data_IF_919837374421
#
_entry.id   IF_919837374421
#
_cell.length_a   1.000
_cell.length_b   1.000
_cell.length_c   1.000
_cell.angle_alpha   90.00
_cell.angle_beta   90.00
_cell.angle_gamma   90.00
#
_symmetry.space_group_name_H-M   'P 1'
#
loop_
_entity.id
_entity.type
_entity.pdbx_description
1 polymer ?
#
# COMPACT_ATOMS: atom_id res chain seq x y z
N UNK A 1 3.89 -4.53 15.40
CA UNK A 1 3.38 -4.13 14.03
C UNK A 1 2.86 -5.38 13.51
N UNK A 2 1.51 -6.13 13.07
CA UNK A 2 0.77 -7.14 12.72
C UNK A 2 0.67 -7.04 11.32
N UNK A 3 0.59 -8.47 10.58
CA UNK A 3 1.33 -8.81 8.83
C UNK A 3 -0.09 -7.71 8.51
N UNK A 4 -1.11 -7.37 8.95
CA UNK A 4 -2.60 -7.04 8.51
C UNK A 4 -2.26 -5.18 8.15
N UNK A 5 -1.40 -5.13 9.36
CA UNK A 5 -1.02 -3.55 9.60
C UNK A 5 0.03 -3.26 8.64
N UNK A 6 1.45 -3.84 8.32
CA UNK A 6 2.33 -3.90 7.14
C UNK A 6 1.47 -3.81 5.65
N UNK A 7 0.91 -5.16 5.36
CA UNK A 7 -0.07 -5.12 4.19
C UNK A 7 -0.79 -3.99 4.05
N UNK A 8 -1.78 -3.39 4.79
CA UNK A 8 -2.52 -2.07 4.49
C UNK A 8 -1.69 -0.79 5.21
N UNK A 9 -0.54 -0.50 5.53
CA UNK A 9 0.47 0.62 5.42
C UNK A 9 1.30 0.69 3.76
N UNK A 10 1.41 -0.37 3.13
CA UNK A 10 1.73 -0.41 1.85
C UNK A 10 0.95 -0.24 0.74
N UNK A 11 0.03 -0.51 1.20
CA UNK A 11 -1.24 -0.47 -0.20
C UNK A 11 -1.65 1.03 0.00
N UNK A 12 -1.40 1.67 1.39
CA UNK A 12 -1.74 2.92 1.61
C UNK A 12 -0.64 4.06 0.41
N UNK A 13 0.87 3.61 1.02
CA UNK A 13 1.75 4.37 0.37
C UNK A 13 1.20 4.27 -1.51
N UNK A 14 0.97 2.99 -1.38
CA UNK A 14 1.16 3.13 -2.99
C UNK A 14 0.27 3.69 -4.08
N UNK A 15 -1.50 3.50 -3.19
CA UNK A 15 -2.42 4.50 -3.61
C UNK A 15 -2.20 5.79 -3.47
N UNK A 16 -0.94 6.45 -2.51
CA UNK A 16 -0.98 7.66 -2.83
C UNK A 16 0.04 8.06 -3.50
N UNK A 17 0.99 7.41 -4.04
CA UNK A 17 1.74 7.56 -5.32
C UNK A 17 1.29 7.55 -6.45
N UNK A 18 0.70 6.22 -7.00
CA UNK A 18 0.01 5.63 -8.18
C UNK A 18 -1.34 6.25 -8.72
N UNK A 19 -1.86 7.21 -7.51
CA UNK A 19 -3.14 7.68 -7.94
C UNK A 19 -4.23 6.52 -8.41
N UNK A 20 -3.86 5.06 -8.19
CA UNK A 20 -4.83 4.33 -8.41
C UNK A 20 -5.80 4.02 -7.15
N UNK A 21 -7.26 3.58 -7.12
CA UNK A 21 -8.38 3.20 -6.80
C UNK A 21 -8.57 2.11 -6.67
N UNK A 22 -8.81 1.26 -5.22
CA UNK A 22 -9.13 -0.13 -4.95
C UNK A 22 -11.08 -0.13 -5.50
N UNK A 23 -11.14 -1.28 -5.98
CA UNK A 23 -12.73 -1.62 -5.47
C UNK A 23 -13.22 -1.30 -4.46
N UNK A 24 -14.84 -1.24 -4.40
CA UNK A 24 -15.67 -0.95 -3.25
C UNK A 24 -15.52 -1.76 -2.43
N UNK A 25 -15.39 -3.25 -2.23
CA UNK A 25 -15.24 -4.23 -0.97
C UNK A 25 -14.10 -4.08 -0.70
N UNK A 26 -12.54 -3.92 -1.49
CA UNK A 26 -11.45 -3.65 -1.33
C UNK A 26 -11.02 -2.20 -0.08
N UNK A 27 -12.06 -1.06 -0.60
CA UNK A 27 -11.35 0.01 -0.04
C UNK A 27 -12.33 -0.24 1.50
N UNK A 28 -13.57 -1.10 1.59
CA UNK A 28 -14.22 -1.41 2.52
C UNK A 28 -13.43 -2.23 3.67
N UNK A 29 -12.53 -3.28 3.58
CA UNK A 29 -11.60 -3.94 4.14
C UNK A 29 -10.48 -3.25 4.17
N UNK A 30 -9.59 -2.55 3.21
CA UNK A 30 -9.09 -0.64 3.63
C UNK A 30 -9.39 -0.26 5.12
N UNK A 31 -10.09 0.47 4.81
CA UNK A 31 -11.20 1.11 6.47
C UNK A 31 -10.97 0.34 7.01
N UNK A 32 -11.98 -0.82 7.06
CA UNK A 32 -11.48 -1.51 8.34
C UNK A 32 -10.45 -1.83 9.16
N UNK A 33 -9.17 -1.90 8.15
CA UNK A 33 -8.24 -2.68 8.45
C UNK A 33 -8.08 -4.29 8.45
N UNK A 34 -9.59 -4.80 7.80
CA UNK A 34 -9.31 -6.37 7.78
C UNK A 34 -8.49 -6.70 7.51
N UNK A 35 -8.51 -8.21 7.98
CA UNK A 35 -7.86 -9.49 7.28
C UNK A 35 -8.40 -9.50 6.02
N UNK A 36 -7.72 -10.30 5.03
CA UNK A 36 -7.75 -10.77 3.34
C UNK A 36 -7.12 -12.22 3.19
N UNK A 37 -8.16 -12.52 2.31
CA UNK A 37 -7.23 -13.94 1.39
C UNK A 37 -6.22 -13.75 0.46
N UNK A 38 -4.87 -14.63 0.78
CA UNK A 38 -4.07 -14.42 -0.31
C UNK A 38 -4.39 -14.08 -1.64
N UNK A 39 -5.78 -14.32 -2.16
CA UNK A 39 -6.22 -14.10 -3.48
C UNK A 39 -6.21 -12.48 -3.67
N UNK A 40 -6.96 -12.10 -2.88
CA UNK A 40 -7.38 -10.60 -2.62
C UNK A 40 -5.41 -9.80 -2.41
N UNK A 41 -5.30 -10.01 -1.81
CA UNK A 41 -3.36 -9.58 -1.89
C UNK A 41 -2.95 -9.53 -3.22
N UNK A 42 -3.10 -10.75 -4.02
CA UNK A 42 -2.15 -10.72 -5.19
C UNK A 42 -3.29 -9.86 -6.34
N UNK A 43 -4.78 -9.67 -6.02
CA UNK A 43 -5.34 -8.88 -6.90
C UNK A 43 -5.03 -7.20 -6.75
N UNK A 44 -5.20 -6.97 -5.31
CA UNK A 44 -4.25 -5.73 -4.89
C UNK A 44 -2.80 -5.29 -5.88
N UNK A 45 -1.74 -6.60 -5.49
CA UNK A 45 -0.45 -6.08 -6.21
C UNK A 45 -0.53 -6.08 -7.33
N UNK A 46 -1.54 -7.02 -8.12
CA UNK A 46 -1.63 -6.93 -9.62
C UNK A 46 -2.00 -5.05 -10.24
N UNK A 47 -2.74 -4.79 -9.42
CA UNK A 47 -3.61 -3.51 -9.68
C UNK A 47 -2.71 -2.33 -9.05
N UNK A 48 -1.58 -2.35 -8.28
CA UNK A 48 -0.64 -1.68 -8.28
C UNK A 48 0.77 -2.11 -8.50
N UNK A 49 0.66 -2.95 -9.75
CA UNK A 49 1.68 -2.87 -10.49
C UNK A 49 3.11 -3.13 -9.58
N UNK A 50 3.06 -3.94 -8.23
CA UNK A 50 3.80 -4.29 -7.19
C UNK A 50 4.21 -5.71 -7.12
N UNK A 51 5.02 -6.19 -6.63
CA UNK A 51 5.34 -8.04 -6.23
C UNK A 51 4.43 -8.13 -4.95
N UNK A 52 3.82 -9.70 -5.01
CA UNK A 52 3.12 -9.72 -3.85
C UNK A 52 4.15 -10.09 -2.83
N UNK A 53 5.11 -10.63 -2.58
CA UNK A 53 5.80 -10.65 -1.31
C UNK A 53 6.11 -8.89 -0.63
N UNK A 54 6.09 -7.59 -1.72
CA UNK A 54 6.46 -6.58 -1.63
C UNK A 54 5.56 -5.57 -1.01
N UNK A 55 4.11 -6.02 -1.36
CA UNK A 55 2.63 -5.85 -0.37
C UNK A 55 2.82 -6.00 1.06
N UNK A 56 3.14 -7.64 1.01
CA UNK A 56 3.43 -8.44 2.48
C UNK A 56 4.14 -7.97 3.29
N UNK A 57 5.47 -7.87 3.06
CA UNK A 57 6.77 -8.08 3.48
C UNK A 57 7.62 -6.40 3.34
N UNK A 58 7.65 -5.49 2.54
CA UNK A 58 8.53 -4.75 2.45
C UNK A 58 8.13 -3.58 4.18
N UNK A 59 9.03 -2.95 4.59
CA UNK A 59 8.71 -2.87 5.36
C UNK A 59 9.44 -0.93 5.01
N UNK A 60 8.50 -0.40 4.77
CA UNK A 60 8.48 0.97 4.64
C UNK A 60 9.26 1.73 5.83
N UNK A 61 10.53 1.60 5.92
CA UNK A 61 11.10 2.57 6.47
C UNK A 61 10.70 3.78 6.73
N UNK A 62 10.94 4.93 7.44
CA UNK A 62 10.44 6.57 7.41
C UNK A 62 11.18 7.30 6.72
N UNK A 63 12.37 6.74 6.00
CA UNK A 63 13.26 7.55 5.75
C UNK A 63 12.26 7.53 3.37
N UNK A 64 11.56 5.82 3.58
CA UNK A 64 11.02 6.29 2.05
C UNK A 64 9.44 6.91 2.33
N UNK A 65 9.28 7.65 3.30
CA UNK A 65 7.93 8.10 2.96
C UNK A 65 8.41 9.63 2.97
N UNK A 66 9.85 10.26 3.57
CA UNK A 66 10.41 11.29 3.14
C UNK A 66 10.70 11.92 1.77
N UNK A 67 10.99 10.68 1.12
CA UNK A 67 11.65 11.33 -0.07
C UNK A 67 10.75 12.14 -1.14
N UNK A 68 9.48 12.89 -0.68
CA UNK A 68 8.81 13.63 -1.14
C UNK A 68 8.52 14.54 -0.82
N UNK A 69 9.09 15.14 0.36
CA UNK A 69 9.48 16.56 0.74
C UNK A 69 10.55 17.36 0.30
N UNK A 70 11.19 16.73 -0.43
CA UNK A 70 12.69 17.65 -1.39
C UNK A 70 12.79 17.40 -2.65
N UNK A 71 11.39 17.54 -2.90
CA UNK A 71 11.67 17.57 -4.50
C UNK A 71 10.53 19.10 -4.78
N UNK A 72 9.94 19.59 -3.51
CA UNK A 72 9.24 20.93 -3.54
C UNK A 72 9.41 22.28 -3.98
N UNK A 73 10.53 22.50 -2.95
CA UNK A 73 11.77 23.49 -2.79
C UNK A 73 12.64 23.81 -4.21
N UNK A 74 12.44 23.49 -4.95
CA UNK A 74 13.70 23.68 -5.95
C UNK A 74 12.76 24.06 -7.69
N UNK A 75 11.18 24.51 -7.98
CA UNK A 75 10.31 25.11 -8.46
C UNK A 75 10.16 26.84 -8.17
#
# INVERSE_FOLDING_TARGET
MNIVDVFWKNVAWHLGNKNILLTKTQMIAYRKKAGVTLTTVQEIAEKLDIDDYAILFEQLDDEKASQKSEEIEEC
#
